data_IF_027189445633
#
_entry.id   IF_027189445633
#
_cell.length_a   1.000
_cell.length_b   1.000
_cell.length_c   1.000
_cell.angle_alpha   90.00
_cell.angle_beta   90.00
_cell.angle_gamma   90.00
#
_symmetry.space_group_name_H-M   'P 1'
#
loop_
_entity.id
_entity.type
_entity.pdbx_description
1 polymer ?
#
# COMPACT_ATOMS: atom_id res chain seq x y z
N UNK A 1 5.94 -18.54 -3.01
CA UNK A 1 7.00 -18.00 -1.87
C UNK A 1 8.08 -18.56 -1.78
N UNK A 2 9.29 -18.29 -2.30
CA UNK A 2 10.42 -18.78 -2.38
C UNK A 2 10.72 -19.10 -1.39
N UNK A 3 10.81 -20.46 -0.77
CA UNK A 3 11.40 -21.41 0.53
C UNK A 3 13.02 -21.41 0.74
N UNK A 4 13.39 -21.55 -0.57
CA UNK A 4 14.86 -21.54 -0.56
C UNK A 4 15.96 -20.40 0.02
N UNK A 5 15.21 -19.07 0.03
CA UNK A 5 15.86 -17.84 0.40
C UNK A 5 15.34 -17.52 1.61
N UNK A 6 14.40 -18.52 2.47
CA UNK A 6 13.71 -17.95 3.43
C UNK A 6 14.88 -18.67 4.70
N UNK A 7 15.11 -17.74 5.20
CA UNK A 7 16.24 -18.11 6.64
C UNK A 7 15.67 -17.54 7.76
N UNK A 8 16.12 -17.90 9.31
CA UNK A 8 16.03 -17.84 10.57
C UNK A 8 16.87 -16.28 11.18
N UNK A 9 16.18 -15.31 11.60
CA UNK A 9 17.06 -14.64 12.37
C UNK A 9 17.48 -15.00 13.49
N UNK A 10 19.23 -15.06 13.41
CA UNK A 10 19.74 -15.59 14.88
C UNK A 10 19.11 -15.04 16.10
N UNK A 11 18.59 -15.30 17.01
CA UNK A 11 17.77 -15.28 17.99
C UNK A 11 16.77 -14.01 18.31
N UNK A 12 16.03 -14.05 16.91
CA UNK A 12 14.75 -13.21 17.27
C UNK A 12 13.63 -13.88 17.14
N UNK A 13 13.94 -15.31 16.78
CA UNK A 13 12.28 -16.08 16.30
C UNK A 13 11.44 -15.72 15.36
N UNK A 14 12.30 -15.28 14.54
CA UNK A 14 11.52 -14.33 13.00
C UNK A 14 12.58 -14.96 12.38
N UNK A 15 11.97 -15.74 10.81
CA UNK A 15 12.35 -15.47 9.48
C UNK A 15 12.45 -14.31 8.63
N UNK A 16 13.71 -14.29 7.82
CA UNK A 16 13.83 -12.94 6.75
C UNK A 16 14.41 -13.59 5.67
N UNK A 17 13.69 -13.05 4.55
CA UNK A 17 14.11 -13.49 3.05
C UNK A 17 15.73 -13.02 2.84
N UNK A 18 16.48 -13.44 2.40
CA UNK A 18 18.18 -13.62 2.13
C UNK A 18 18.14 -13.08 0.90
N UNK A 19 17.85 -11.64 0.48
CA UNK A 19 17.81 -10.67 -1.06
C UNK A 19 19.18 -10.92 -1.31
N UNK A 20 20.53 -10.34 -0.44
CA UNK A 20 21.86 -10.53 -0.97
C UNK A 20 21.77 -12.24 -1.32
N UNK A 21 21.57 -13.29 -1.10
CA UNK A 21 21.84 -14.47 -1.50
C UNK A 21 21.19 -14.56 -2.77
N UNK A 22 19.92 -14.39 -2.89
CA UNK A 22 19.26 -14.69 -4.32
C UNK A 22 19.86 -14.17 -5.17
N UNK A 23 20.75 -12.68 -4.82
CA UNK A 23 21.22 -11.39 -6.20
C UNK A 23 22.21 -11.99 -6.33
N UNK A 24 23.53 -12.27 -5.48
CA UNK A 24 24.69 -12.46 -5.42
C UNK A 24 24.66 -13.97 -6.39
N UNK A 25 23.89 -15.01 -5.99
CA UNK A 25 23.51 -16.31 -6.83
C UNK A 25 23.73 -15.60 -8.34
N UNK A 26 23.05 -15.03 -8.55
CA UNK A 26 22.76 -14.42 -9.98
C UNK A 26 24.54 -13.67 -10.47
N UNK A 27 24.61 -13.35 -9.97
CA UNK A 27 26.35 -12.23 -10.30
C UNK A 27 26.54 -12.19 -8.65
N UNK A 28 27.97 -12.81 -8.42
CA UNK A 28 28.43 -11.97 -7.58
C UNK A 28 29.00 -10.92 -6.98
N UNK A 29 28.61 -10.23 -5.92
CA UNK A 29 28.99 -9.05 -5.43
C UNK A 29 28.07 -7.96 -6.02
N UNK A 30 26.90 -8.60 -6.92
CA UNK A 30 25.84 -7.19 -7.32
C UNK A 30 25.01 -7.22 -6.69
N UNK A 31 24.32 -7.23 -5.42
CA UNK A 31 23.75 -6.75 -4.49
C UNK A 31 24.45 -5.53 -3.49
N UNK A 32 25.45 -5.55 -3.67
CA UNK A 32 26.23 -4.88 -2.83
C UNK A 32 26.28 -3.39 -4.02
N UNK A 33 25.94 -3.69 -5.06
CA UNK A 33 26.38 -2.33 -6.12
C UNK A 33 25.28 -1.89 -6.49
N UNK A 34 23.52 -2.76 -6.26
CA UNK A 34 22.40 -2.60 -6.40
C UNK A 34 22.01 -1.06 -5.29
N UNK A 35 21.49 0.01 -6.29
CA UNK A 35 21.19 0.91 -5.53
C UNK A 35 20.00 0.51 -4.40
N UNK A 36 19.44 1.74 -3.41
CA UNK A 36 18.62 0.85 -2.29
C UNK A 36 17.34 0.75 -2.40
N UNK A 37 16.72 1.48 -3.65
CA UNK A 37 15.55 1.25 -4.52
C UNK A 37 15.16 -0.29 -4.95
N UNK A 38 16.51 -0.20 -5.60
CA UNK A 38 16.62 -1.76 -6.42
C UNK A 38 16.79 -3.32 -5.35
N UNK A 39 17.37 -3.01 -4.09
CA UNK A 39 17.13 -3.86 -3.14
C UNK A 39 16.16 -4.12 -2.41
N UNK A 40 15.11 -2.84 -2.42
CA UNK A 40 13.37 -2.99 -1.84
C UNK A 40 12.39 -4.00 -2.83
N UNK A 41 13.12 -3.44 -4.27
CA UNK A 41 12.33 -4.18 -5.42
C UNK A 41 12.78 -5.79 -5.54
N UNK A 42 14.19 -6.04 -5.29
CA UNK A 42 14.29 -7.47 -5.02
C UNK A 42 14.24 -8.22 -4.05
N UNK A 43 14.17 -7.46 -2.98
CA UNK A 43 13.25 -7.72 -1.44
C UNK A 43 12.05 -8.54 -1.59
N UNK A 44 11.15 -7.38 -2.64
CA UNK A 44 9.76 -8.03 -2.84
C UNK A 44 9.28 -8.94 -3.54
N UNK A 45 10.42 -9.18 -4.78
CA UNK A 45 10.38 -10.01 -5.82
C UNK A 45 10.97 -11.68 -4.70
N UNK A 46 12.46 -11.24 -4.27
CA UNK A 46 12.49 -13.10 -3.43
C UNK A 46 11.14 -13.38 -2.05
N UNK A 47 10.59 -11.85 -2.03
CA UNK A 47 9.98 -12.63 -1.18
C UNK A 47 8.17 -13.41 -1.44
N UNK A 48 7.96 -12.29 -2.89
CA UNK A 48 6.66 -12.81 -3.35
C UNK A 48 6.89 -13.52 -4.72
N UNK A 49 7.63 -13.25 -5.31
CA UNK A 49 7.27 -13.89 -6.82
C UNK A 49 7.26 -15.23 -7.09
N UNK A 50 6.73 -15.65 -7.88
CA UNK A 50 6.87 -17.53 -8.54
C UNK A 50 8.33 -17.15 -8.64
N UNK A 51 8.58 -18.72 -8.30
CA UNK A 51 9.87 -19.41 -8.14
C UNK A 51 10.57 -19.21 -10.20
N UNK A 52 9.68 -19.48 -10.91
CA UNK A 52 9.82 -19.59 -12.12
C UNK A 52 10.29 -18.18 -13.27
N UNK A 53 9.78 -17.18 -12.39
CA UNK A 53 9.69 -16.21 -12.93
C UNK A 53 11.25 -15.18 -12.01
N UNK A 54 11.42 -15.45 -10.96
CA UNK A 54 12.05 -15.11 -10.11
C UNK A 54 13.49 -14.33 -10.18
N UNK A 55 14.19 -15.37 -11.04
CA UNK A 55 15.61 -15.07 -11.59
C UNK A 55 15.80 -14.46 -13.13
N UNK A 56 14.87 -14.20 -13.69
CA UNK A 56 14.89 -13.46 -15.12
C UNK A 56 13.98 -12.22 -14.12
N UNK A 57 13.67 -11.87 -13.57
CA UNK A 57 13.20 -10.85 -12.84
C UNK A 57 14.05 -9.90 -11.57
N UNK A 58 15.30 -10.44 -11.23
CA UNK A 58 16.43 -10.40 -10.84
C UNK A 58 17.18 -9.87 -11.73
N UNK A 59 17.39 -10.43 -12.78
CA UNK A 59 18.39 -9.98 -13.81
C UNK A 59 18.07 -8.90 -14.48
N UNK A 60 16.99 -8.47 -14.59
CA UNK A 60 16.43 -6.89 -15.10
C UNK A 60 16.86 -5.68 -14.15
N UNK A 61 16.67 -6.10 -12.74
CA UNK A 61 17.51 -5.28 -11.33
C UNK A 61 18.88 -5.09 -11.67
N UNK A 62 19.26 -6.56 -11.69
CA UNK A 62 20.74 -6.28 -11.51
C UNK A 62 21.58 -5.67 -12.97
N UNK A 63 21.15 -5.83 -13.81
CA UNK A 63 21.48 -5.32 -15.05
C UNK A 63 20.78 -4.28 -16.42
N UNK A 64 19.95 -3.84 -15.22
CA UNK A 64 19.13 -2.16 -15.61
C UNK A 64 18.63 -3.17 -16.81
N UNK A 65 17.83 -3.42 -17.08
CA UNK A 65 16.96 -3.74 -17.81
C UNK A 65 15.30 -3.49 -17.67
N UNK A 66 14.97 -3.08 -19.28
CA UNK A 66 13.64 -2.44 -18.70
C UNK A 66 12.98 -3.14 -20.17
N UNK A 67 13.11 -4.59 -20.19
CA UNK A 67 12.45 -4.95 -22.08
C UNK A 67 11.30 -6.09 -21.45
N UNK A 68 11.43 -6.88 -20.21
CA UNK A 68 10.14 -7.47 -19.71
C UNK A 68 9.40 -6.63 -18.46
N UNK A 69 8.46 -6.81 -18.43
CA UNK A 69 7.97 -6.64 -16.72
C UNK A 69 8.40 -7.75 -15.56
N UNK A 70 8.34 -7.26 -14.76
CA UNK A 70 8.75 -7.94 -13.53
C UNK A 70 7.00 -7.64 -12.71
N UNK A 71 6.77 -8.76 -12.02
CA UNK A 71 5.79 -8.51 -10.90
C UNK A 71 6.19 -8.11 -9.65
N UNK A 72 4.83 -7.02 -9.00
CA UNK A 72 5.14 -6.28 -8.06
C UNK A 72 3.98 -6.46 -7.02
N UNK A 73 4.56 -6.89 -6.20
CA UNK A 73 3.51 -7.20 -4.85
C UNK A 73 3.44 -6.22 -3.41
N UNK A 74 2.77 -5.10 -3.67
CA UNK A 74 2.73 -4.21 -2.23
C UNK A 74 2.45 -4.56 -1.48
N UNK A 75 2.73 -4.12 -0.27
CA UNK A 75 2.07 -4.42 1.16
C UNK A 75 1.28 -4.32 1.16
N UNK A 76 0.76 -2.79 0.84
CA UNK A 76 -0.54 -1.90 1.16
C UNK A 76 -0.95 -1.03 0.35
N UNK A 77 -1.83 -0.17 0.27
CA UNK A 77 -2.22 0.67 -0.85
C UNK A 77 -2.31 1.66 0.62
N UNK A 78 -1.90 2.76 0.68
CA UNK A 78 -2.12 3.96 1.08
C UNK A 78 -3.32 5.41 0.58
N UNK A 79 -4.16 5.31 0.94
CA UNK A 79 -5.20 6.50 -0.03
C UNK A 79 -5.68 7.52 0.96
N UNK A 80 -5.25 8.56 0.39
CA UNK A 80 -6.06 9.60 0.41
C UNK A 80 -7.19 10.12 0.20
N UNK A 81 -8.34 10.49 1.38
CA UNK A 81 -9.35 10.09 1.10
C UNK A 81 -10.01 11.35 0.16
N UNK A 82 -10.12 12.30 -0.24
CA UNK A 82 -10.09 13.31 -1.52
C UNK A 82 -10.12 12.50 -2.84
N UNK A 83 -8.61 12.18 -2.67
CA UNK A 83 -8.59 11.56 -4.14
C UNK A 83 -8.06 10.02 -4.43
N UNK A 84 -7.78 9.76 -3.88
CA UNK A 84 -7.84 8.17 -3.67
C UNK A 84 -9.29 7.34 -2.93
N UNK A 85 -10.25 8.16 -2.77
CA UNK A 85 -11.60 7.73 -2.61
C UNK A 85 -12.04 7.40 -3.37
N UNK A 86 -11.77 7.69 -4.81
CA UNK A 86 -12.09 7.29 -5.84
C UNK A 86 -11.83 5.31 -6.39
N UNK A 87 -10.96 5.15 -5.72
CA UNK A 87 -10.64 3.64 -5.81
C UNK A 87 -11.68 2.96 -4.99
N UNK A 88 -12.30 3.03 -3.77
CA UNK A 88 -13.06 2.43 -3.32
C UNK A 88 -14.56 3.02 -4.02
N UNK A 89 -14.89 3.77 -4.79
CA UNK A 89 -16.15 4.17 -5.67
C UNK A 89 -16.08 3.23 -6.66
N UNK A 90 -14.53 2.69 -7.47
CA UNK A 90 -14.54 1.79 -8.73
C UNK A 90 -14.91 0.51 -7.88
N UNK A 91 -14.25 0.31 -6.93
CA UNK A 91 -14.84 -0.82 -6.34
C UNK A 91 -16.18 -1.52 -6.09
N UNK A 92 -16.83 -0.47 -5.58
CA UNK A 92 -18.28 0.01 -5.04
C UNK A 92 -18.98 -0.21 -6.37
N UNK A 93 -18.85 0.38 -7.58
CA UNK A 93 -18.95 0.21 -8.78
C UNK A 93 -19.00 -0.85 -9.25
N UNK A 94 -18.03 -2.21 -9.45
CA UNK A 94 -17.83 -3.36 -9.56
C UNK A 94 -18.79 -3.89 -9.07
N UNK A 95 -19.05 -3.74 -7.48
CA UNK A 95 -19.37 -4.56 -7.07
C UNK A 95 -21.25 -4.62 -7.03
N UNK A 96 -22.00 -3.24 -8.06
CA UNK A 96 -23.48 -3.09 -8.80
C UNK A 96 -23.09 -4.00 -9.93
N UNK A 97 -21.85 -3.69 -10.77
CA UNK A 97 -21.85 -4.33 -12.16
C UNK A 97 -22.06 -6.21 -11.91
N UNK A 98 -21.51 -6.47 -10.98
CA UNK A 98 -21.62 -8.06 -9.70
C UNK A 98 -22.30 -8.15 -10.08
N UNK A 99 -23.44 -7.81 -8.94
CA UNK A 99 -24.88 -8.24 -8.81
C UNK A 99 -25.80 -7.56 -9.71
N UNK A 100 -25.65 -6.76 -10.73
CA UNK A 100 -26.74 -6.46 -11.78
C UNK A 100 -26.64 -7.89 -13.48
N UNK A 101 -25.35 -8.77 -13.03
CA UNK A 101 -25.22 -9.99 -13.80
C UNK A 101 -25.39 -11.19 -12.25
N UNK A 102 -26.06 -11.21 -11.69
CA UNK A 102 -26.73 -12.43 -10.85
C UNK A 102 -25.41 -12.97 -10.02
N UNK A 103 -24.02 -12.54 -10.28
CA UNK A 103 -22.73 -12.48 -9.08
C UNK A 103 -22.86 -11.86 -8.17
N UNK A 104 -22.23 -12.93 -7.24
CA UNK A 104 -21.86 -12.71 -5.47
C UNK A 104 -21.13 -11.11 -5.22
N UNK A 105 -21.74 -9.75 -5.04
CA UNK A 105 -20.93 -8.47 -5.12
C UNK A 105 -19.68 -8.85 -3.65
N UNK A 106 -20.12 -9.62 -2.86
CA UNK A 106 -19.01 -9.80 -1.07
C UNK A 106 -17.85 -10.12 -1.85
N UNK A 107 -17.63 -10.69 -3.09
CA UNK A 107 -16.64 -11.46 -3.85
C UNK A 107 -15.45 -10.45 -3.92
N UNK A 108 -16.07 -9.06 -4.81
CA UNK A 108 -15.31 -8.16 -4.48
C UNK A 108 -14.33 -7.17 -3.81
N UNK A 109 -13.34 -6.97 -3.62
CA UNK A 109 -12.74 -6.86 -2.41
C UNK A 109 -10.73 -6.14 -2.18
N UNK A 110 -10.50 -5.44 -2.58
CA UNK A 110 -9.09 -5.28 -2.10
C UNK A 110 -8.58 -6.67 -1.91
N UNK A 111 -7.46 -7.25 -3.48
CA UNK A 111 -6.37 -7.84 -2.83
C UNK A 111 -5.32 -7.55 -1.87
N UNK A 112 -4.90 -6.10 -1.57
CA UNK A 112 -4.08 -5.77 -1.09
C UNK A 112 -4.39 -4.91 0.29
N UNK A 113 -3.94 -5.00 1.36
CA UNK A 113 -4.64 -4.32 2.45
C UNK A 113 -4.64 -2.45 2.05
N UNK A 114 -5.55 -1.95 2.09
CA UNK A 114 -6.14 -0.36 1.43
C UNK A 114 -6.34 0.33 2.69
N UNK A 115 -5.76 1.40 2.98
CA UNK A 115 -5.83 2.22 3.86
C UNK A 115 -5.78 3.46 3.62
N UNK A 116 -7.42 4.04 3.82
CA UNK A 116 -7.71 5.59 3.80
C UNK A 116 -7.60 6.46 4.36
N UNK A 117 -6.78 7.75 4.54
CA UNK A 117 -6.13 8.45 5.46
C UNK A 117 -7.35 9.74 5.53
N UNK A 118 -8.51 9.81 6.18
CA UNK A 118 -9.12 11.11 6.13
C UNK A 118 -8.09 12.22 6.69
N UNK A 119 -7.76 12.97 5.30
CA UNK A 119 -7.46 14.49 5.08
C UNK A 119 -7.90 15.16 5.57
N UNK A 120 -7.64 16.77 6.45
CA UNK A 120 -8.19 17.66 6.88
C UNK A 120 -8.14 18.83 5.48
N UNK A 121 -9.39 18.92 5.45
CA UNK A 121 -9.50 20.55 4.56
C UNK A 121 -10.38 21.40 4.93
N UNK A 122 -10.30 21.50 6.18
CA UNK A 122 -10.76 22.83 7.66
C UNK A 122 -10.68 23.74 6.54
N UNK A 123 -11.63 24.74 5.89
CA UNK A 123 -11.59 25.90 5.76
C UNK A 123 -11.67 27.01 7.11
N UNK A 124 -10.97 27.43 7.66
CA UNK A 124 -10.96 28.28 8.85
C UNK A 124 -12.32 29.38 8.36
N UNK A 125 -13.61 29.23 9.18
CA UNK A 125 -14.28 30.56 9.14
C UNK A 125 -14.36 31.09 10.88
N UNK A 126 -14.15 30.66 11.50
CA UNK A 126 -14.18 30.68 13.10
C UNK A 126 -12.70 31.05 13.09
N UNK A 127 -12.29 31.73 14.15
CA UNK A 127 -10.98 32.36 14.28
C UNK A 127 -10.38 33.40 15.18
N UNK A 128 -9.21 33.56 15.52
CA UNK A 128 -8.82 34.64 16.32
C UNK A 128 -9.07 34.18 18.14
N UNK A 129 -9.52 35.32 18.77
CA UNK A 129 -9.70 34.95 20.24
C UNK A 129 -11.34 34.58 20.28
N UNK A 130 -12.38 34.21 19.62
CA UNK A 130 -13.84 33.59 19.40
C UNK A 130 -13.55 32.05 20.20
N UNK A 131 -14.54 31.95 21.52
CA UNK A 131 -14.53 31.01 22.19
C UNK A 131 -15.16 30.00 21.27
N UNK A 132 -14.92 28.87 21.30
CA UNK A 132 -15.52 27.67 20.31
C UNK A 132 -15.06 27.48 18.96
N UNK A 133 -13.95 28.42 18.77
CA UNK A 133 -13.80 28.24 16.93
C UNK A 133 -13.27 27.09 16.62
N UNK A 134 -12.89 26.03 17.25
CA UNK A 134 -11.93 24.78 17.10
C UNK A 134 -13.66 23.86 16.68
N UNK A 135 -14.69 23.48 17.43
CA UNK A 135 -15.88 23.16 17.63
C UNK A 135 -16.66 23.47 16.21
N UNK A 136 -16.96 25.17 16.04
CA UNK A 136 -17.80 25.33 14.61
C UNK A 136 -17.03 25.22 13.90
N UNK A 137 -15.82 25.31 13.58
CA UNK A 137 -14.78 24.91 12.25
C UNK A 137 -15.12 23.61 12.05
N UNK A 138 -15.12 22.71 12.68
CA UNK A 138 -15.44 21.02 12.86
C UNK A 138 -16.87 20.92 12.45
N UNK A 139 -17.98 21.24 12.82
CA UNK A 139 -19.11 21.38 13.08
C UNK A 139 -19.38 21.54 11.32
N UNK A 140 -18.67 22.54 11.11
CA UNK A 140 -19.19 23.26 9.76
C UNK A 140 -18.23 22.39 8.58
N UNK A 141 -16.84 21.41 8.76
CA UNK A 141 -16.68 20.48 8.25
C UNK A 141 -17.44 19.13 8.09
N UNK A 142 -17.84 18.30 8.95
CA UNK A 142 -18.39 17.36 9.08
C UNK A 142 -19.97 17.65 8.16
N UNK A 143 -20.30 18.31 8.56
CA UNK A 143 -21.55 19.18 8.04
C UNK A 143 -21.35 19.07 5.76
N UNK A 144 -20.30 19.67 5.86
CA UNK A 144 -20.00 19.60 4.45
C UNK A 144 -19.43 18.34 4.06
N UNK A 145 -19.03 17.48 4.86
CA UNK A 145 -18.42 16.35 4.10
C UNK A 145 -19.39 15.20 4.12
N UNK A 146 -20.71 14.93 4.91
CA UNK A 146 -21.35 14.26 5.78
C UNK A 146 -21.54 12.97 4.34
N UNK A 147 -22.22 13.27 3.27
CA UNK A 147 -22.01 12.07 2.34
C UNK A 147 -21.14 11.52 2.14
N UNK A 148 -19.49 12.27 2.03
CA UNK A 148 -18.48 11.39 2.02
C UNK A 148 -17.85 10.63 3.07
N UNK A 149 -18.26 11.14 4.33
CA UNK A 149 -18.04 10.15 5.39
C UNK A 149 -18.77 9.06 5.81
N UNK A 150 -20.25 9.15 5.17
CA UNK A 150 -21.34 8.33 5.46
C UNK A 150 -20.72 6.98 4.39
N UNK A 151 -20.16 7.37 2.77
CA UNK A 151 -19.87 6.65 1.96
C UNK A 151 -18.21 5.90 2.87
N UNK A 152 -17.74 6.21 3.26
CA UNK A 152 -16.04 5.85 3.90
C UNK A 152 -16.54 5.39 5.15
N UNK A 153 -17.73 5.29 5.98
CA UNK A 153 -17.78 4.77 6.73
C UNK A 153 -19.15 3.41 6.04
N UNK A 154 -19.37 2.96 5.47
CA UNK A 154 -19.69 2.10 4.83
C UNK A 154 -18.58 0.97 3.98
N UNK A 155 -17.82 1.63 4.04
CA UNK A 155 -16.58 0.60 2.71
C UNK A 155 -15.78 0.14 3.81
N UNK A 156 -15.82 0.85 5.41
CA UNK A 156 -15.30 -0.21 6.63
C UNK A 156 -16.08 -1.53 6.88
N UNK A 157 -17.15 -1.43 6.37
CA UNK A 157 -18.19 -2.45 6.71
C UNK A 157 -18.50 -3.43 5.55
N UNK A 158 -18.24 -3.26 4.56
CA UNK A 158 -18.96 -3.04 3.32
C UNK A 158 -17.40 -4.46 2.96
N UNK A 159 -16.24 -3.77 2.83
CA UNK A 159 -15.11 -4.58 2.04
C UNK A 159 -13.87 -5.08 3.62
N UNK A 160 -13.39 -6.43 3.05
CA UNK A 160 -12.72 -6.79 3.77
C UNK A 160 -11.47 -6.06 2.76
N UNK A 161 -10.04 -5.59 4.18
CA UNK A 161 -9.22 -5.29 3.83
C UNK A 161 -9.08 -3.92 3.22
N UNK A 162 -10.20 -3.11 4.04
CA UNK A 162 -10.08 -1.56 4.19
C UNK A 162 -9.76 -1.41 5.26
N UNK A 163 -9.22 -0.36 6.13
CA UNK A 163 -8.76 0.51 7.15
C UNK A 163 -9.08 1.86 6.83
N UNK A 164 -9.63 2.47 7.62
CA UNK A 164 -10.10 4.12 7.76
C UNK A 164 -9.21 4.58 8.79
N UNK A 165 -8.25 5.34 8.70
CA UNK A 165 -8.15 5.86 9.60
C UNK A 165 -8.22 7.57 9.72
N UNK A 166 -9.18 7.45 10.77
CA UNK A 166 -10.68 8.90 11.47
C UNK A 166 -9.79 9.88 11.49
N UNK A 167 -9.77 11.40 11.05
CA UNK A 167 -9.63 12.68 11.62
C UNK A 167 -8.88 12.71 12.96
N UNK A 168 -7.83 13.47 12.50
CA UNK A 168 -7.05 13.63 14.04
C UNK A 168 -5.95 12.69 14.46
N UNK A 169 -5.86 11.29 13.29
CA UNK A 169 -4.79 10.31 14.07
C UNK A 169 -3.44 10.29 12.82
N UNK A 170 -3.08 11.31 12.19
CA UNK A 170 -2.53 11.69 11.19
C UNK A 170 -3.11 12.10 9.55
N UNK A 171 -2.28 12.68 8.91
CA UNK A 171 -3.27 12.76 7.22
C UNK A 171 -2.26 12.29 6.45
N UNK A 172 -2.56 12.18 5.00
CA UNK A 172 -1.93 11.42 3.73
C UNK A 172 -0.14 12.19 3.81
N UNK A 173 -0.03 13.33 4.33
CA UNK A 173 0.94 14.24 4.16
C UNK A 173 1.86 14.32 5.64
N UNK A 174 1.31 14.11 6.58
CA UNK A 174 1.53 13.61 8.02
C UNK A 174 1.33 12.82 8.19
N UNK A 175 1.82 11.75 7.97
CA UNK A 175 1.29 10.14 8.45
C UNK A 175 1.88 9.38 9.70
N UNK A 176 0.53 9.32 10.63
CA UNK A 176 1.25 8.94 11.97
C UNK A 176 1.88 7.04 11.89
N UNK A 177 3.02 7.21 12.56
CA UNK A 177 3.83 6.26 12.15
C UNK A 177 3.66 5.14 12.78
N UNK A 178 3.38 5.83 14.34
CA UNK A 178 3.09 4.52 15.40
C UNK A 178 1.40 3.66 14.62
N UNK A 179 0.76 4.48 14.11
CA UNK A 179 -0.68 4.12 13.55
C UNK A 179 -0.56 2.78 12.22
N UNK A 180 0.92 3.52 11.28
CA UNK A 180 0.77 2.84 10.35
C UNK A 180 1.75 2.41 10.05
N UNK A 181 2.82 2.01 10.84
CA UNK A 181 3.95 0.61 10.83
C UNK A 181 3.80 -0.43 11.40
N UNK A 182 3.53 -1.23 10.58
CA UNK A 182 3.16 -2.85 11.51
C UNK A 182 4.14 -3.44 11.70
N UNK A 183 4.92 -3.45 12.98
CA UNK A 183 6.15 -4.26 13.28
C UNK A 183 6.28 -5.46 13.00
N UNK A 184 5.49 -6.52 12.32
CA UNK A 184 5.60 -7.73 12.12
C UNK A 184 4.12 -8.23 11.57
N UNK A 185 4.02 -9.04 10.66
CA UNK A 185 3.26 -9.24 9.56
C UNK A 185 3.12 -10.60 9.56
N UNK A 186 2.28 -10.99 10.01
CA UNK A 186 1.74 -12.93 9.81
C UNK A 186 1.38 -13.41 8.45
N UNK A 187 2.39 -13.93 7.94
CA UNK A 187 1.95 -14.93 6.81
C UNK A 187 2.04 -16.57 6.98
N UNK A 188 1.27 -16.90 6.97
CA UNK A 188 1.00 -18.62 6.97
C UNK A 188 1.27 -19.38 8.34
N UNK A 189 1.30 -18.28 9.18
CA UNK A 189 1.26 -18.65 10.34
C UNK A 189 2.76 -18.68 11.30
N UNK A 190 3.98 -18.05 10.52
CA UNK A 190 4.37 -17.75 10.57
C UNK A 190 5.28 -15.71 10.85
N UNK A 191 5.30 -15.33 12.43
CA UNK A 191 5.69 -13.57 12.74
C UNK A 191 6.95 -13.26 11.46
N UNK A 192 6.61 -12.38 10.09
CA UNK A 192 7.56 -11.66 9.60
C UNK A 192 7.82 -10.07 9.82
N UNK A 193 8.70 -10.17 10.48
CA UNK A 193 8.89 -9.03 10.45
C UNK A 193 9.77 -8.45 9.35
N UNK A 194 8.81 -7.29 8.91
CA UNK A 194 9.38 -6.71 7.44
C UNK A 194 9.52 -5.37 7.83
N UNK A 195 10.99 -5.22 8.41
CA UNK A 195 11.70 -3.91 8.90
C UNK A 195 11.14 -2.89 7.55
N UNK A 196 10.55 -2.98 6.71
CA UNK A 196 10.05 -2.02 5.64
C UNK A 196 9.09 -2.33 5.06
N UNK A 197 7.50 -1.73 5.42
CA UNK A 197 6.75 -1.99 4.51
C UNK A 197 6.40 -1.25 3.57
N UNK A 198 6.45 -2.05 1.91
CA UNK A 198 6.67 -1.51 0.86
C UNK A 198 5.02 -0.76 0.31
N UNK A 199 5.11 0.51 0.61
CA UNK A 199 3.89 0.85 0.94
C UNK A 199 3.58 2.02 -1.18
N UNK A 200 2.73 1.76 -1.41
CA UNK A 200 2.22 2.96 -2.53
C UNK A 200 1.34 3.60 -1.79
N UNK A 201 1.95 5.08 -1.54
CA UNK A 201 1.09 6.05 -1.48
C UNK A 201 0.82 6.13 -3.17
N UNK A 202 -0.93 6.42 -3.23
CA UNK A 202 -1.30 7.00 -3.96
C UNK A 202 -2.89 8.11 -4.29
N UNK A 203 -2.17 9.10 -4.65
CA UNK A 203 -2.97 10.36 -4.46
C UNK A 203 -4.13 10.32 -6.28
N UNK A 204 -3.47 9.46 -6.59
CA UNK A 204 -4.11 9.04 -7.58
C UNK A 204 -4.10 7.47 -8.01
N UNK A 205 -4.76 6.87 -7.92
CA UNK A 205 -4.80 5.26 -8.74
C UNK A 205 -4.71 5.23 -10.18
N UNK A 206 -3.08 4.96 -10.37
CA UNK A 206 -2.80 5.15 -12.09
C UNK A 206 -2.02 3.37 -11.15
N UNK A 207 -2.90 2.26 -11.11
CA UNK A 207 -2.21 1.33 -11.61
C UNK A 207 -0.82 1.44 -13.17
N UNK A 208 -0.09 1.89 -12.99
CA UNK A 208 0.48 1.77 -13.82
C UNK A 208 1.61 0.80 -13.85
N UNK A 209 1.31 -0.08 -15.16
CA UNK A 209 2.23 -1.19 -15.47
C UNK A 209 3.30 -0.21 -15.73
N UNK A 210 4.34 -0.06 -15.30
CA UNK A 210 5.92 0.52 -16.35
C UNK A 210 5.97 0.63 -17.09
N UNK A 211 4.89 1.12 -18.12
CA UNK A 211 4.78 1.52 -19.73
C UNK A 211 6.28 2.54 -19.51
N UNK A 212 7.05 1.95 -20.28
CA UNK A 212 8.71 2.80 -19.62
C UNK A 212 8.54 3.66 -20.88
N UNK A 213 7.66 5.03 -21.04
CA UNK A 213 8.07 6.05 -22.05
C UNK A 213 7.45 7.01 -22.03
N UNK A 214 7.44 7.92 -20.80
CA UNK A 214 7.10 9.04 -20.26
C UNK A 214 8.80 9.58 -19.53
N UNK A 215 9.71 9.90 -21.10
CA UNK A 215 10.30 10.73 -20.33
C UNK A 215 9.76 12.23 -19.83
N UNK A 216 10.40 12.75 -18.42
CA UNK A 216 10.26 13.99 -17.60
C UNK A 216 11.28 14.76 -18.55
N UNK A 217 10.59 15.83 -19.90
CA UNK A 217 11.25 16.96 -19.76
C UNK A 217 11.59 17.82 -18.78
#
# INVERSE_FOLDING_TARGET
MNIDYRKPLPNAGIDFFDTREAVDAIEPGAYAKLPYTSRVLAENLVRKCAAEMLTDSLKQLIYRKRDLDFPWFPARVVCHDILGQTALVDLAGLRDAIAAKGGDPAKVNPVVPTQLIVDHSLAVEHAGFEKDAFEKNRAIEDRRNDDRFHFINWTKTAFKNVDVIPPGNGIMHQINLERMSPETRVEGGATNRTNTPTVIASTSVRLETPDSNQRAD
#
